data_IF_085627328283
#
_entry.id   IF_085627328283
#
_cell.length_a   1.000
_cell.length_b   1.000
_cell.length_c   1.000
_cell.angle_alpha   90.00
_cell.angle_beta   90.00
_cell.angle_gamma   90.00
#
_symmetry.space_group_name_H-M   'P 1'
#
loop_
_entity.id
_entity.type
_entity.pdbx_description
1 polymer ?
#
# COMPACT_ATOMS: atom_id res chain seq x y z
N UNK A 1 8.13 41.69 40.96
CA UNK A 1 7.19 39.69 41.44
C UNK A 1 6.16 39.88 39.95
N UNK A 2 6.39 38.80 39.06
CA UNK A 2 6.47 37.69 38.08
C UNK A 2 5.51 38.24 37.15
N UNK A 3 5.42 39.01 35.95
CA UNK A 3 4.88 38.59 35.12
C UNK A 3 5.14 38.08 33.84
N UNK A 4 6.47 37.87 33.60
CA UNK A 4 7.33 36.81 32.67
C UNK A 4 7.01 35.39 32.95
N UNK A 5 7.28 35.05 34.73
CA UNK A 5 7.04 33.50 34.63
C UNK A 5 5.60 33.38 34.73
N UNK A 6 4.78 33.80 35.02
CA UNK A 6 3.08 33.58 34.94
C UNK A 6 2.68 33.44 33.74
N UNK A 7 3.40 34.11 32.53
CA UNK A 7 3.40 33.86 31.05
C UNK A 7 3.36 32.40 30.19
N UNK A 8 5.11 32.04 31.15
CA UNK A 8 5.58 30.68 30.32
C UNK A 8 4.81 29.69 30.50
N UNK A 9 4.04 29.70 32.17
CA UNK A 9 3.29 28.42 32.90
C UNK A 9 1.97 28.40 32.07
N UNK A 10 1.98 29.47 31.86
CA UNK A 10 0.33 29.22 31.10
C UNK A 10 0.05 28.68 29.71
N UNK A 11 1.67 29.29 29.05
CA UNK A 11 1.44 28.82 28.08
C UNK A 11 1.93 27.42 27.56
N UNK A 12 2.58 27.07 28.93
CA UNK A 12 3.01 25.18 28.92
C UNK A 12 1.66 24.79 29.09
N UNK A 13 0.90 25.12 30.09
CA UNK A 13 -0.69 24.96 30.39
C UNK A 13 -1.91 24.38 29.42
N UNK A 14 -1.57 25.78 28.62
CA UNK A 14 -2.65 25.85 27.50
C UNK A 14 -2.08 25.40 26.48
N UNK A 15 -0.97 24.98 25.87
CA UNK A 15 -0.50 24.26 25.02
C UNK A 15 -0.96 22.82 25.31
N UNK A 16 -0.62 21.99 26.16
CA UNK A 16 -0.64 20.86 26.56
C UNK A 16 -2.18 20.54 26.94
N UNK A 17 -2.95 21.51 27.22
CA UNK A 17 -4.79 21.38 27.06
C UNK A 17 -5.24 21.09 25.67
N UNK A 18 -4.62 22.42 24.79
CA UNK A 18 -4.68 22.23 23.27
C UNK A 18 -4.51 20.78 22.42
N UNK A 19 -3.37 19.99 23.08
CA UNK A 19 -2.86 18.57 22.68
C UNK A 19 -3.76 17.58 22.94
N UNK A 20 -4.27 17.95 24.02
CA UNK A 20 -5.58 16.79 24.53
C UNK A 20 -6.86 17.30 24.52
N UNK A 21 -7.00 17.97 23.96
CA UNK A 21 -8.15 18.58 22.88
C UNK A 21 -9.18 17.71 21.98
N UNK A 22 -10.28 17.08 22.40
CA UNK A 22 -10.43 16.51 21.09
C UNK A 22 -11.36 17.21 19.86
N UNK A 23 -11.15 16.63 19.23
CA UNK A 23 -12.38 17.58 17.77
C UNK A 23 -13.77 17.24 17.98
N UNK A 24 -14.40 18.08 18.06
CA UNK A 24 -16.20 18.22 18.17
C UNK A 24 -16.66 17.09 17.51
N UNK A 25 -17.54 16.34 16.97
CA UNK A 25 -18.01 15.46 15.81
C UNK A 25 -18.83 16.34 14.88
N UNK A 26 -19.84 17.65 15.56
CA UNK A 26 -20.41 18.68 15.04
C UNK A 26 -19.81 19.40 14.19
N UNK A 27 -18.45 19.93 14.40
CA UNK A 27 -17.90 20.55 13.21
C UNK A 27 -17.52 19.64 12.11
N UNK A 28 -16.89 18.83 12.36
CA UNK A 28 -16.84 17.53 11.17
C UNK A 28 -17.99 17.34 10.22
N UNK A 29 -18.92 16.87 10.86
CA UNK A 29 -20.16 17.03 10.12
C UNK A 29 -20.83 18.60 9.47
N UNK A 30 -20.37 19.31 9.96
CA UNK A 30 -20.51 20.80 9.44
C UNK A 30 -20.09 20.87 8.12
N UNK A 31 -18.74 20.88 8.03
CA UNK A 31 -18.04 20.63 6.83
C UNK A 31 -18.10 20.09 6.03
N UNK A 32 -19.16 19.31 6.21
CA UNK A 32 -19.52 18.38 5.32
C UNK A 32 -20.62 19.32 3.81
N UNK A 33 -21.66 19.40 4.67
CA UNK A 33 -22.65 20.27 4.11
C UNK A 33 -22.11 21.71 3.69
N UNK A 34 -21.06 22.53 3.65
CA UNK A 34 -20.15 22.94 3.59
C UNK A 34 -19.26 22.59 2.15
N UNK A 35 -19.29 21.75 2.09
CA UNK A 35 -18.64 20.85 0.52
C UNK A 35 -19.04 20.99 -0.67
N UNK A 36 -18.10 21.57 -1.60
CA UNK A 36 -18.42 22.07 -3.14
C UNK A 36 -18.58 20.84 -3.96
N UNK A 37 -18.59 19.96 -3.42
CA UNK A 37 -18.56 18.58 -3.68
C UNK A 37 -19.51 17.87 -4.44
N UNK A 38 -20.00 17.59 -5.51
CA UNK A 38 -20.97 16.59 -5.46
C UNK A 38 -21.29 15.04 -5.25
N UNK A 39 -21.83 14.58 -4.12
CA UNK A 39 -22.26 13.03 -4.59
C UNK A 39 -21.90 12.43 -5.52
N UNK A 40 -20.92 11.68 -6.50
CA UNK A 40 -20.94 10.94 -7.28
C UNK A 40 -20.95 9.68 -7.25
N UNK A 41 -20.18 8.79 -6.43
CA UNK A 41 -19.37 8.05 -5.81
C UNK A 41 -20.96 7.04 -5.18
N UNK A 42 -21.29 6.16 -5.94
CA UNK A 42 -21.74 5.06 -5.20
C UNK A 42 -21.32 3.75 -4.59
N UNK A 43 -22.31 3.09 -4.10
CA UNK A 43 -21.43 1.72 -3.22
C UNK A 43 -20.67 1.35 -4.37
N UNK A 44 -20.82 0.27 -5.47
CA UNK A 44 -19.94 -0.02 -6.02
C UNK A 44 -18.67 0.38 -6.25
N UNK A 45 -18.67 2.21 -6.68
CA UNK A 45 -17.29 2.54 -6.98
C UNK A 45 -16.85 2.90 -5.86
N UNK A 46 -16.99 2.56 -4.63
CA UNK A 46 -16.58 2.94 -3.46
C UNK A 46 -15.67 1.45 -3.06
N UNK A 47 -16.62 0.08 -3.30
CA UNK A 47 -15.87 -1.20 -3.52
C UNK A 47 -14.85 -1.37 -3.59
N UNK A 48 -15.30 -0.98 -5.59
CA UNK A 48 -13.91 -0.82 -6.26
C UNK A 48 -12.88 -0.18 -5.66
N UNK A 49 -12.85 0.72 -5.49
CA UNK A 49 -11.84 1.75 -4.75
C UNK A 49 -10.88 1.03 -3.49
N UNK A 50 -11.53 0.59 -2.60
CA UNK A 50 -11.66 0.28 -1.71
C UNK A 50 -10.74 -1.55 -1.93
N UNK A 51 -10.88 -2.42 -2.92
CA UNK A 51 -10.70 -3.39 -3.67
C UNK A 51 -9.33 -2.59 -4.25
N UNK A 52 -9.34 -1.82 -5.48
CA UNK A 52 -8.15 -1.03 -5.98
C UNK A 52 -6.86 -0.77 -5.38
N UNK A 53 -7.39 -0.51 -4.08
CA UNK A 53 -6.12 0.19 -3.09
C UNK A 53 -5.68 -0.86 -2.56
N UNK A 54 -6.17 -2.53 -2.01
CA UNK A 54 -5.62 -3.24 -1.30
C UNK A 54 -4.63 -4.45 -2.49
N UNK A 55 -5.51 -4.56 -3.43
CA UNK A 55 -4.82 -5.35 -4.80
C UNK A 55 -3.70 -4.32 -5.95
N UNK A 56 -2.45 -4.57 -5.55
CA UNK A 56 -0.75 -3.97 -5.84
C UNK A 56 0.12 -4.95 -6.08
N UNK A 57 1.33 -4.45 -6.11
CA UNK A 57 2.47 -5.20 -6.17
C UNK A 57 3.02 -6.46 -5.85
N UNK A 58 1.63 -6.24 -3.71
CA UNK A 58 1.79 -7.26 -2.74
C UNK A 58 1.63 -9.04 -3.58
N UNK A 59 0.84 -8.97 -4.00
CA UNK A 59 0.25 -10.19 -4.52
C UNK A 59 0.92 -10.49 -6.36
N UNK A 60 1.24 -9.77 -6.85
CA UNK A 60 2.21 -10.19 -8.41
C UNK A 60 3.40 -10.35 -7.81
N UNK A 61 4.13 -9.60 -6.71
CA UNK A 61 5.60 -9.57 -6.95
C UNK A 61 6.00 -10.32 -5.54
N UNK A 62 5.32 -9.55 -4.47
CA UNK A 62 6.01 -10.04 -3.08
C UNK A 62 6.02 -11.43 -2.57
N UNK A 63 4.55 -11.93 -2.89
CA UNK A 63 4.20 -13.39 -3.58
C UNK A 63 5.08 -14.51 -3.36
N UNK A 64 5.49 -14.18 -4.71
CA UNK A 64 6.01 -14.77 -5.64
C UNK A 64 7.07 -15.21 -4.69
N UNK A 65 8.26 -14.15 -3.92
CA UNK A 65 9.44 -14.20 -3.21
C UNK A 65 9.18 -14.63 -1.65
N UNK A 66 8.05 -14.43 -1.16
CA UNK A 66 7.83 -14.82 -0.21
C UNK A 66 7.41 -16.23 -0.01
N UNK A 67 6.87 -16.98 -1.76
CA UNK A 67 6.34 -18.34 -1.73
C UNK A 67 8.00 -19.04 -1.72
N UNK A 68 9.17 -18.42 -2.62
CA UNK A 68 10.42 -18.68 -2.52
C UNK A 68 11.11 -19.10 -1.40
N UNK A 69 11.52 -17.91 -0.47
CA UNK A 69 12.46 -17.98 0.21
C UNK A 69 11.83 -18.31 1.84
N UNK A 70 10.65 -18.25 2.10
CA UNK A 70 9.99 -18.21 3.30
C UNK A 70 9.13 -19.96 3.38
N UNK A 71 7.70 -19.41 3.32
CA UNK A 71 6.69 -20.40 3.47
C UNK A 71 6.44 -21.52 2.48
N UNK A 72 6.73 -21.31 1.16
CA UNK A 72 6.49 -22.51 -0.14
C UNK A 72 4.82 -23.07 -0.39
N UNK A 73 4.74 -24.21 -0.03
CA UNK A 73 3.49 -24.33 -0.46
C UNK A 73 2.47 -23.90 0.93
N UNK A 74 2.82 -23.87 2.13
CA UNK A 74 2.33 -22.86 3.44
C UNK A 74 2.05 -21.71 3.10
N UNK A 75 1.96 -21.09 2.44
CA UNK A 75 2.14 -19.67 1.98
C UNK A 75 0.58 -19.16 2.07
N UNK A 76 -0.23 -20.15 1.48
CA UNK A 76 -1.69 -20.44 1.77
C UNK A 76 -2.27 -20.24 2.81
N UNK A 77 -1.60 -20.82 4.08
CA UNK A 77 -2.00 -21.19 5.40
C UNK A 77 -1.98 -19.75 6.25
N UNK A 78 -0.65 -18.81 5.71
CA UNK A 78 -0.44 -17.70 6.42
C UNK A 78 -1.55 -16.92 6.33
N UNK A 79 -1.99 -16.56 4.72
CA UNK A 79 -2.77 -15.87 4.12
C UNK A 79 -3.87 -15.69 4.93
N UNK A 80 -4.17 -17.32 5.44
CA UNK A 80 -5.71 -17.90 5.66
C UNK A 80 -5.67 -17.09 7.38
N UNK A 81 -4.30 -16.82 7.95
CA UNK A 81 -4.06 -16.69 9.53
C UNK A 81 -4.40 -15.28 9.54
N UNK A 82 -3.50 -14.62 8.38
CA UNK A 82 -3.95 -12.99 8.20
C UNK A 82 -4.69 -12.35 7.77
N UNK A 83 -5.84 -13.40 7.45
CA UNK A 83 -7.57 -12.92 7.38
C UNK A 83 -8.19 -12.33 8.56
N UNK A 84 -8.04 -13.22 9.47
CA UNK A 84 -8.71 -13.05 10.82
C UNK A 84 -8.55 -11.59 11.63
N UNK A 85 -7.34 -11.01 11.83
CA UNK A 85 -7.02 -9.21 12.48
C UNK A 85 -7.43 -8.73 11.21
N UNK A 86 -7.15 -8.86 10.09
CA UNK A 86 -7.75 -8.09 8.59
C UNK A 86 -9.44 -7.91 8.98
N UNK A 87 -10.03 -8.88 8.92
CA UNK A 87 -11.69 -8.67 8.95
C UNK A 87 -11.92 -7.54 10.47
N UNK A 88 -11.76 -8.43 11.48
CA UNK A 88 -11.86 -7.58 12.92
C UNK A 88 -11.79 -6.21 12.93
N UNK A 89 -10.50 -5.99 12.18
CA UNK A 89 -10.32 -4.24 11.88
C UNK A 89 -10.97 -3.62 11.16
N UNK A 90 -11.15 -4.27 9.95
CA UNK A 90 -12.07 -3.37 8.75
C UNK A 90 -13.71 -3.48 9.30
N UNK A 91 -14.00 -4.59 10.32
CA UNK A 91 -15.38 -4.34 11.06
C UNK A 91 -15.33 -2.81 12.11
N UNK A 92 -14.06 -2.78 12.68
CA UNK A 92 -14.13 -1.45 13.49
C UNK A 92 -14.01 -0.49 12.62
N UNK A 93 -13.31 -0.61 11.87
CA UNK A 93 -13.39 0.96 11.01
C UNK A 93 -14.54 1.25 10.02
N UNK A 94 -15.59 -0.10 9.58
CA UNK A 94 -16.56 0.22 9.17
C UNK A 94 -17.87 0.40 10.11
N UNK A 95 -17.75 0.65 11.86
CA UNK A 95 -18.29 1.08 12.52
C UNK A 95 -17.80 2.72 12.96
N UNK A 96 -16.94 2.96 12.94
CA UNK A 96 -16.02 4.14 13.07
C UNK A 96 -16.60 5.40 11.69
N UNK A 97 -16.59 4.65 10.91
CA UNK A 97 -16.78 5.13 9.23
C UNK A 97 -18.25 5.78 9.70
N UNK A 98 -19.13 4.38 10.00
CA UNK A 98 -20.38 4.82 9.93
C UNK A 98 -21.36 5.62 10.96
N UNK A 99 -19.92 6.34 11.91
CA UNK A 99 -20.22 6.79 13.17
C UNK A 99 -20.16 8.18 12.78
N UNK A 100 -19.06 8.60 12.07
CA UNK A 100 -18.40 9.38 11.95
C UNK A 100 -18.52 9.64 10.11
N UNK A 101 -19.19 10.25 9.39
CA UNK A 101 -19.63 9.64 7.98
C UNK A 101 -18.39 11.10 7.32
N UNK A 102 -17.57 11.78 8.12
CA UNK A 102 -16.55 12.90 7.37
C UNK A 102 -15.36 12.23 6.58
N UNK A 103 -15.05 13.06 5.42
CA UNK A 103 -13.79 12.75 4.71
C UNK A 103 -12.39 12.86 5.71
N UNK A 104 -12.20 11.67 6.04
CA UNK A 104 -10.80 11.43 6.78
C UNK A 104 -10.30 10.04 7.26
N UNK A 105 -9.08 9.40 7.62
CA UNK A 105 -8.66 8.55 7.67
C UNK A 105 -8.59 8.26 8.80
N UNK A 106 -7.51 7.18 9.74
CA UNK A 106 -7.52 6.91 11.13
C UNK A 106 -7.47 7.78 12.03
N UNK A 107 -6.54 9.16 11.50
CA UNK A 107 -6.00 9.82 12.49
C UNK A 107 -7.37 11.04 13.00
N UNK A 108 -8.50 11.01 12.17
CA UNK A 108 -9.79 11.64 12.16
C UNK A 108 -10.80 11.08 13.52
N UNK A 109 -10.76 9.96 13.20
CA UNK A 109 -11.78 8.59 14.32
C UNK A 109 -10.02 9.01 15.14
N UNK A 110 -8.99 9.10 15.56
CA UNK A 110 -8.43 8.81 17.09
C UNK A 110 -8.66 9.98 17.23
N UNK A 111 -8.49 11.34 16.31
CA UNK A 111 -8.63 13.10 17.02
C UNK A 111 -10.04 13.12 18.21
N UNK A 112 -11.37 12.34 17.48
CA UNK A 112 -12.75 12.22 18.11
C UNK A 112 -12.51 11.72 18.82
N UNK A 113 -12.22 10.18 19.53
CA UNK A 113 -11.71 9.00 20.30
C UNK A 113 -10.74 9.83 21.47
N UNK A 114 -9.41 10.18 21.00
CA UNK A 114 -8.37 10.04 21.92
C UNK A 114 -7.98 11.28 22.18
N UNK A 115 -8.16 12.49 21.41
CA UNK A 115 -7.54 13.82 21.46
C UNK A 115 -6.46 13.65 20.33
N UNK A 116 -5.71 15.20 20.16
CA UNK A 116 -4.68 16.08 18.97
C UNK A 116 -3.61 15.14 19.24
N UNK A 117 -3.34 14.87 20.31
CA UNK A 117 -1.41 14.30 20.40
C UNK A 117 -1.51 13.23 20.16
N UNK A 118 -2.50 11.98 20.24
CA UNK A 118 -2.67 10.65 19.68
C UNK A 118 -3.05 10.88 18.55
N UNK A 119 -3.93 11.50 18.09
CA UNK A 119 -4.25 11.82 16.56
C UNK A 119 -2.97 12.51 15.70
N UNK A 120 -2.09 12.76 16.14
CA UNK A 120 -0.74 13.97 15.49
C UNK A 120 0.09 12.40 15.72
N UNK A 121 0.31 11.28 16.46
CA UNK A 121 1.37 10.10 16.01
C UNK A 121 0.75 9.41 15.28
N UNK A 122 -0.51 9.24 15.40
CA UNK A 122 -0.98 8.24 14.29
C UNK A 122 -1.22 8.65 12.88
N UNK A 123 -1.00 10.33 12.59
CA UNK A 123 -0.97 11.07 11.31
C UNK A 123 0.33 10.86 10.95
N UNK A 124 1.35 11.12 11.47
CA UNK A 124 2.87 10.83 11.51
C UNK A 124 2.91 9.43 11.19
N UNK A 125 2.23 8.27 11.88
CA UNK A 125 2.54 7.00 11.38
C UNK A 125 2.23 6.59 10.38
N UNK A 126 1.05 6.84 9.71
CA UNK A 126 0.39 6.57 8.32
C UNK A 126 1.12 7.65 7.37
N UNK A 127 1.86 8.89 7.55
CA UNK A 127 2.41 9.08 6.50
C UNK A 127 3.97 8.64 6.56
N UNK A 128 4.49 8.01 6.91
CA UNK A 128 5.92 7.07 7.01
C UNK A 128 5.28 5.96 6.44
N UNK A 129 3.84 5.38 6.91
CA UNK A 129 3.47 3.99 6.31
C UNK A 129 3.25 4.21 4.76
N UNK A 130 2.52 5.66 4.25
CA UNK A 130 2.55 5.63 2.91
C UNK A 130 3.70 5.85 2.24
N UNK A 131 5.01 6.39 2.88
CA UNK A 131 5.97 6.90 1.84
C UNK A 131 6.82 5.72 1.76
N UNK A 132 6.86 4.88 3.19
CA UNK A 132 7.60 3.20 2.39
C UNK A 132 6.42 2.39 1.19
N UNK A 133 5.43 2.78 1.74
CA UNK A 133 4.54 1.72 0.99
C UNK A 133 4.54 2.17 -0.73
N UNK A 134 4.33 3.51 -0.58
CA UNK A 134 4.22 4.52 -2.21
C UNK A 134 5.99 3.46 -2.91
N UNK A 135 7.31 3.40 -1.98
CA UNK A 135 8.56 3.41 -2.50
C UNK A 135 8.55 2.12 -2.99
N UNK A 136 7.90 0.85 -2.05
CA UNK A 136 7.91 -0.61 -2.36
C UNK A 136 7.51 -0.51 -3.73
N UNK A 137 5.68 -0.07 -3.51
CA UNK A 137 5.47 -0.26 -5.04
C UNK A 137 6.37 0.24 -6.02
N UNK A 138 6.55 1.42 -6.27
CA UNK A 138 7.73 1.78 -7.38
C UNK A 138 8.85 0.76 -7.56
N UNK A 139 9.67 0.71 -6.63
CA UNK A 139 10.39 -0.74 -6.70
C UNK A 139 9.97 -1.88 -7.78
N UNK A 140 9.09 -2.27 -6.97
CA UNK A 140 8.28 -3.68 -7.06
C UNK A 140 7.57 -3.15 -8.67
N UNK A 141 7.38 -1.78 -9.12
CA UNK A 141 7.22 -2.15 -10.50
C UNK A 141 8.52 -1.87 -11.83
N UNK A 142 9.07 -1.27 -10.85
CA UNK A 142 10.53 -1.07 -11.35
C UNK A 142 11.02 -3.01 -12.00
N UNK A 143 11.33 -3.28 -10.73
CA UNK A 143 11.33 -5.09 -11.27
C UNK A 143 11.00 -5.54 -12.45
N UNK A 144 9.31 -5.04 -12.20
CA UNK A 144 8.71 -6.03 -13.14
C UNK A 144 8.87 -5.49 -14.77
N UNK A 145 9.23 -4.01 -15.12
CA UNK A 145 9.41 -3.80 -15.97
C UNK A 145 10.81 -3.99 -16.70
N UNK A 146 11.87 -3.91 -15.76
CA UNK A 146 13.23 -4.38 -16.45
C UNK A 146 12.75 -6.00 -16.61
N UNK A 147 12.15 -6.87 -15.96
CA UNK A 147 11.79 -8.49 -16.05
C UNK A 147 11.21 -8.30 -17.87
N UNK A 148 10.73 -7.59 -18.00
CA UNK A 148 9.78 -7.77 -19.13
C UNK A 148 10.59 -6.80 -20.33
N UNK A 149 11.92 -6.07 -19.99
CA UNK A 149 12.36 -5.42 -21.03
C UNK A 149 13.34 -6.40 -21.62
N UNK A 150 13.88 -7.13 -20.62
CA UNK A 150 15.11 -8.38 -20.66
C UNK A 150 14.35 -9.39 -21.79
N UNK A 151 12.81 -9.25 -21.60
CA UNK A 151 12.74 -10.51 -23.02
C UNK A 151 12.16 -10.16 -23.80
N UNK A 152 12.99 -8.87 -24.36
CA UNK A 152 13.05 -7.79 -25.79
C UNK A 152 14.50 -7.70 -25.66
N UNK A 153 15.57 -9.02 -24.72
CA UNK A 153 17.27 -8.49 -25.04
C UNK A 153 17.36 -6.90 -24.56
N UNK A 154 16.80 -6.49 -24.13
CA UNK A 154 17.31 -5.14 -23.47
C UNK A 154 17.72 -4.75 -22.12
N UNK A 155 18.65 -5.36 -21.90
CA UNK A 155 19.66 -5.35 -20.39
C UNK A 155 19.77 -3.60 -20.43
N UNK A 156 19.26 -2.85 -19.17
CA UNK A 156 19.36 -1.93 -18.47
C UNK A 156 20.83 -2.01 -17.72
N UNK A 157 21.28 -0.99 -17.83
CA UNK A 157 22.55 -0.92 -17.02
C UNK A 157 22.67 -1.18 -15.88
N UNK A 158 23.40 -1.80 -15.38
CA UNK A 158 23.32 -2.27 -14.18
C UNK A 158 23.33 -0.86 -12.63
N UNK A 159 24.24 0.23 -13.23
CA UNK A 159 24.20 1.32 -12.34
C UNK A 159 22.98 1.94 -12.47
N UNK A 160 21.87 1.63 -12.98
CA UNK A 160 20.67 2.66 -13.30
C UNK A 160 19.79 1.54 -12.18
N UNK A 161 19.61 0.44 -12.62
CA UNK A 161 18.79 -0.85 -12.52
C UNK A 161 18.47 -0.97 -11.33
N UNK A 162 19.00 -0.69 -10.18
CA UNK A 162 18.95 -0.67 -9.04
C UNK A 162 18.88 0.12 -7.76
N UNK A 163 18.27 -0.54 -6.37
CA UNK A 163 18.53 0.15 -5.10
C UNK A 163 20.03 0.31 -4.68
N UNK A 164 20.84 1.48 -4.44
CA UNK A 164 21.83 1.26 -4.00
C UNK A 164 22.73 0.61 -2.87
N UNK A 165 21.53 0.36 -2.30
CA UNK A 165 21.72 -0.53 -1.06
C UNK A 165 20.48 -1.72 -0.97
N UNK A 166 20.91 -3.22 -1.21
CA UNK A 166 20.59 -4.21 -0.90
C UNK A 166 20.86 -4.61 0.54
N UNK A 167 20.21 -5.09 0.79
CA UNK A 167 19.96 -6.21 2.25
C UNK A 167 20.05 -8.07 1.75
N UNK A 168 20.95 -8.53 2.69
CA UNK A 168 21.37 -9.66 2.37
C UNK A 168 21.89 -10.65 3.46
N UNK A 169 20.99 -11.17 3.99
CA UNK A 169 20.91 -11.93 5.33
C UNK A 169 21.09 -10.80 6.23
N UNK A 170 21.85 -10.50 7.20
CA UNK A 170 21.53 -9.92 8.64
C UNK A 170 22.60 -8.70 8.14
N UNK A 171 23.14 -8.01 6.84
CA UNK A 171 23.72 -7.22 6.44
C UNK A 171 23.35 -6.64 5.08
N UNK A 172 24.06 -5.15 5.51
CA UNK A 172 23.12 -4.22 4.24
C UNK A 172 25.01 -4.51 3.36
N UNK A 173 24.40 -4.24 2.13
CA UNK A 173 26.11 -4.38 1.51
C UNK A 173 25.31 -3.09 0.00
N UNK A 174 26.26 -2.48 -0.35
CA UNK A 174 26.69 -1.71 -1.29
C UNK A 174 26.28 -2.42 -2.67
N UNK A 175 25.30 -2.32 -3.53
CA UNK A 175 24.94 -3.09 -4.70
C UNK A 175 25.61 -2.63 -5.76
N UNK A 176 26.13 -1.23 -5.54
CA UNK A 176 27.44 -0.47 -6.88
C UNK A 176 26.38 0.09 -7.83
N UNK A 177 24.71 -0.20 -6.96
CA UNK A 177 23.89 1.13 -8.03
C UNK A 177 23.84 2.11 -7.74
N UNK A 178 23.56 3.14 -8.59
CA UNK A 178 23.32 4.76 -8.10
C UNK A 178 22.11 4.64 -7.55
N UNK A 179 21.16 4.63 -8.36
CA UNK A 179 19.61 4.49 -8.06
C UNK A 179 18.95 4.03 -9.23
N UNK A 180 17.51 3.00 -8.50
CA UNK A 180 16.73 2.42 -9.23
C UNK A 180 16.16 3.91 -10.47
N UNK A 181 16.29 4.21 -11.24
CA UNK A 181 15.64 4.98 -12.42
C UNK A 181 14.49 4.80 -12.65
N UNK A 182 14.11 3.64 -13.64
CA UNK A 182 12.70 3.33 -13.35
C UNK A 182 11.48 3.63 -11.94
N UNK A 183 12.30 2.88 -10.69
CA UNK A 183 11.25 4.06 -9.70
C UNK A 183 10.98 5.16 -10.04
N UNK A 184 12.26 5.84 -9.98
CA UNK A 184 11.86 7.24 -9.81
C UNK A 184 11.04 7.72 -10.87
N UNK A 185 10.87 7.18 -11.96
CA UNK A 185 10.43 7.71 -12.92
C UNK A 185 8.52 7.68 -13.09
N UNK A 186 8.30 6.38 -12.46
CA UNK A 186 7.03 5.94 -12.02
C UNK A 186 6.63 7.22 -10.60
N UNK A 187 7.33 7.00 -9.97
CA UNK A 187 6.94 8.02 -9.01
C UNK A 187 6.98 9.76 -9.15
N UNK A 188 7.70 9.90 -9.80
CA UNK A 188 7.90 11.20 -10.24
C UNK A 188 6.43 11.38 -11.72
N UNK A 189 6.01 10.83 -12.39
CA UNK A 189 5.15 10.78 -13.33
C UNK A 189 3.64 10.65 -12.17
N UNK A 190 3.85 9.68 -11.18
CA UNK A 190 2.39 9.89 -10.53
C UNK A 190 2.61 11.31 -9.79
N UNK A 191 3.21 11.78 -9.22
CA UNK A 191 3.61 12.90 -8.47
C UNK A 191 3.05 14.27 -9.98
N UNK A 192 3.78 13.84 -10.65
CA UNK A 192 2.98 15.13 -11.54
C UNK A 192 1.49 15.07 -11.94
N UNK A 193 0.82 13.84 -11.73
CA UNK A 193 -0.66 13.80 -12.22
C UNK A 193 -1.40 13.83 -10.86
N UNK A 194 -0.89 13.88 -10.04
CA UNK A 194 -1.27 13.92 -8.93
C UNK A 194 -1.47 15.77 -8.63
N UNK A 195 -0.31 16.60 -8.82
CA UNK A 195 -0.39 17.73 -8.83
C UNK A 195 -0.75 18.48 -9.85
N UNK A 196 -1.52 18.36 -11.38
CA UNK A 196 -1.76 18.66 -12.26
C UNK A 196 -3.85 18.36 -11.50
N UNK A 197 -3.62 17.63 -11.01
CA UNK A 197 -5.16 17.44 -10.59
C UNK A 197 -6.10 16.68 -11.52
N UNK A 198 -6.11 15.36 -10.93
CA UNK A 198 -7.12 14.04 -11.42
C UNK A 198 -8.64 14.55 -11.52
N UNK A 199 -9.14 14.97 -12.29
CA UNK A 199 -10.60 15.44 -11.88
C UNK A 199 -11.82 14.41 -12.04
N UNK A 200 -11.59 13.59 -12.77
CA UNK A 200 -11.91 11.81 -13.32
C UNK A 200 -12.00 10.97 -12.97
N UNK A 201 -12.23 10.36 -11.74
CA UNK A 201 -11.71 9.01 -10.69
C UNK A 201 -12.18 7.62 -10.74
N UNK A 202 -13.68 7.70 -11.33
CA UNK A 202 -14.31 6.58 -10.41
C UNK A 202 -14.43 5.77 -11.81
N UNK A 203 -14.37 6.26 -12.73
CA UNK A 203 -14.76 5.30 -14.16
C UNK A 203 -13.38 4.33 -14.01
N UNK A 204 -12.18 5.42 -14.31
CA UNK A 204 -10.88 4.96 -14.37
C UNK A 204 -10.61 4.16 -13.38
N UNK A 205 -10.62 4.35 -12.13
CA UNK A 205 -10.29 3.41 -10.77
C UNK A 205 -11.15 2.05 -11.53
N UNK A 206 -12.20 2.00 -11.67
CA UNK A 206 -13.55 0.98 -11.90
C UNK A 206 -12.81 -0.30 -12.91
N UNK A 207 -12.23 0.75 -14.38
CA UNK A 207 -11.43 0.01 -15.08
C UNK A 207 -10.14 -0.44 -14.73
N UNK A 208 -9.32 -0.17 -14.26
CA UNK A 208 -8.28 -0.35 -13.79
C UNK A 208 -8.09 -1.75 -12.46
N UNK A 209 -9.51 -1.58 -11.75
CA UNK A 209 -9.55 -2.77 -10.96
C UNK A 209 -10.14 -4.19 -11.59
N UNK A 210 -11.15 -4.28 -12.48
CA UNK A 210 -11.22 -4.75 -13.65
C UNK A 210 -10.01 -5.80 -14.19
N UNK A 211 -9.53 -4.89 -14.81
CA UNK A 211 -8.19 -5.49 -15.81
C UNK A 211 -7.53 -6.02 -14.43
N UNK A 212 -7.13 -5.65 -13.31
CA UNK A 212 -6.14 -6.45 -12.19
C UNK A 212 -6.76 -7.67 -11.98
N UNK A 213 -8.46 -7.54 -11.73
CA UNK A 213 -8.75 -9.24 -11.39
C UNK A 213 -8.58 -9.99 -13.13
N UNK A 214 -9.04 -9.55 -14.00
CA UNK A 214 -8.87 -10.13 -15.20
C UNK A 214 -7.58 -11.13 -15.51
N UNK A 215 -6.42 -10.11 -15.00
CA UNK A 215 -5.01 -10.77 -14.89
C UNK A 215 -4.98 -11.88 -14.06
N UNK A 216 -5.21 -11.94 -12.89
CA UNK A 216 -5.18 -12.83 -11.68
C UNK A 216 -5.99 -13.95 -12.12
N UNK A 217 -7.43 -13.89 -12.76
CA UNK A 217 -8.23 -15.04 -13.60
C UNK A 217 -7.75 -15.91 -14.63
N UNK A 218 -6.98 -15.21 -15.23
CA UNK A 218 -6.63 -15.32 -16.25
C UNK A 218 -5.16 -16.94 -15.85
N UNK A 219 -4.33 -16.39 -14.88
CA UNK A 219 -3.32 -17.39 -14.03
C UNK A 219 -3.88 -18.38 -13.43
N UNK A 220 -5.40 -18.44 -12.65
CA UNK A 220 -6.27 -19.21 -12.55
C UNK A 220 -6.09 -20.20 -13.39
N UNK A 221 -7.45 -19.45 -14.75
CA UNK A 221 -7.53 -20.27 -15.69
C UNK A 221 -5.86 -21.31 -16.43
N UNK A 222 -5.59 -20.75 -16.83
CA UNK A 222 -3.74 -21.31 -17.12
C UNK A 222 -3.56 -22.71 -16.51
N UNK A 223 -3.28 -22.51 -15.11
CA UNK A 223 -3.39 -23.19 -14.55
C UNK A 223 -3.88 -24.35 -14.29
N UNK A 224 -5.46 -24.08 -14.29
CA UNK A 224 -6.87 -25.08 -14.30
C UNK A 224 -6.55 -25.98 -15.78
N UNK A 225 -6.26 -25.60 -16.82
CA UNK A 225 -6.23 -26.02 -17.99
C UNK A 225 -4.99 -27.00 -18.39
N UNK A 226 -3.66 -26.64 -17.67
CA UNK A 226 -2.18 -27.16 -17.24
C UNK A 226 -2.94 -28.77 -16.30
N UNK A 227 -3.59 -28.31 -15.27
CA UNK A 227 -3.66 -29.65 -14.61
C UNK A 227 -5.13 -30.43 -15.13
N UNK A 228 -6.12 -30.05 -16.16
CA UNK A 228 -6.34 -31.07 -16.54
C UNK A 228 -6.30 -31.52 -17.95
N UNK A 229 -5.40 -31.46 -18.38
CA UNK A 229 -4.40 -32.17 -19.21
C UNK A 229 -3.45 -33.55 -18.45
N UNK A 230 -3.96 -34.79 -18.85
CA UNK A 230 -3.08 -35.81 -18.08
C UNK A 230 -1.89 -36.15 -19.44
N UNK A 231 -1.41 -35.78 -20.01
CA UNK A 231 -0.30 -35.74 -21.14
C UNK A 231 0.92 -34.66 -20.16
N UNK A 232 0.25 -33.46 -19.69
CA UNK A 232 1.76 -33.54 -18.65
C UNK A 232 2.36 -33.79 -17.38
N UNK A 233 1.40 -34.89 -17.12
CA UNK A 233 1.84 -35.39 -15.40
C UNK A 233 3.01 -35.69 -15.30
N UNK A 234 4.05 -36.29 -16.69
CA UNK A 234 4.81 -37.34 -16.76
C UNK A 234 6.39 -36.37 -16.47
N UNK A 235 6.22 -35.74 -16.81
CA UNK A 235 7.75 -34.60 -16.52
C UNK A 235 7.82 -34.04 -15.32
N UNK A 236 7.05 -33.94 -14.76
CA UNK A 236 7.61 -32.78 -13.16
C UNK A 236 7.45 -33.99 -12.06
N UNK A 237 8.86 -34.69 -12.38
CA UNK A 237 9.11 -35.22 -10.68
C UNK A 237 10.57 -36.04 -11.29
N UNK A 238 11.56 -35.36 -10.85
CA UNK A 238 12.77 -35.56 -9.37
C UNK A 238 14.02 -34.65 -10.50
N UNK A 239 14.47 -33.85 -11.57
CA UNK A 239 15.72 -33.22 -12.24
C UNK A 239 15.68 -32.23 -11.53
N UNK A 240 14.52 -31.40 -10.98
CA UNK A 240 15.20 -29.71 -11.26
C UNK A 240 15.04 -29.08 -9.73
N UNK A 241 14.57 -29.67 -8.30
CA UNK A 241 14.94 -29.12 -7.43
C UNK A 241 16.34 -29.14 -6.47
N UNK A 242 17.34 -29.86 -7.37
CA UNK A 242 18.13 -30.19 -6.63
C UNK A 242 19.82 -28.89 -7.12
N UNK A 243 19.28 -28.27 -8.72
CA UNK A 243 20.08 -27.53 -9.24
C UNK A 243 19.90 -25.87 -9.10
N UNK A 244 18.98 -25.75 -8.01
CA UNK A 244 18.94 -24.21 -7.90
C UNK A 244 19.55 -23.69 -6.85
N UNK A 245 20.17 -24.42 -6.29
CA UNK A 245 20.79 -24.19 -4.35
C UNK A 245 22.17 -23.75 -5.04
N UNK A 246 22.70 -23.09 -6.06
CA UNK A 246 23.55 -21.86 -6.79
C UNK A 246 22.99 -20.68 -7.03
N UNK A 247 22.70 -19.41 -6.23
CA UNK A 247 22.85 -18.51 -6.32
C UNK A 247 22.98 -17.66 -5.17
#
# INVERSE_FOLDING_TARGET
>A
MDVTSKSESRLGTLFFRNLLRRRCIYATVASLESSPFRRTLGLRSLVSLGVGAVVGAGIFVITGQAAALYAGPALAISFLLCVFPCLFTALCYGELAAMIPAAGSAYTHTAVALGEFTSWIVAVGLTLECLVSGSAVSVSWSSSVQSFLREFSIVFPPEFGGSPIGVSGNGFFLTGNLFNFPAVMLTLFCSVVLCLGVSETATVNNVFVIVKFMVLGSFFCIRSLFCSNPLGRFQVQSHSFCASQQW
#
